data_IF_680884914799
#
_entry.id   IF_680884914799
#
_cell.length_a   1.000
_cell.length_b   1.000
_cell.length_c   1.000
_cell.angle_alpha   90.00
_cell.angle_beta   90.00
_cell.angle_gamma   90.00
#
_symmetry.space_group_name_H-M   'P 1'
#
loop_
_entity.id
_entity.type
_entity.pdbx_description
1 polymer ?
#
# COMPACT_ATOMS: atom_id res chain seq x y z
N UNK A 1 -19.22 37.92 26.34
CA UNK A 1 -18.46 37.42 25.24
C UNK A 1 -17.63 36.69 25.47
N UNK A 2 -17.83 35.65 25.89
CA UNK A 2 -16.53 34.45 26.59
C UNK A 2 -16.69 33.26 26.14
N UNK A 3 -18.20 32.82 25.64
CA UNK A 3 -18.67 31.28 25.18
C UNK A 3 -18.35 31.25 23.50
N UNK A 4 -18.55 32.22 22.84
CA UNK A 4 -18.56 32.06 21.49
C UNK A 4 -16.86 31.92 20.95
N UNK A 5 -16.26 32.10 21.71
CA UNK A 5 -14.43 31.91 21.04
C UNK A 5 -14.08 30.72 20.84
N UNK A 6 -14.59 30.01 22.40
CA UNK A 6 -13.84 28.50 22.45
C UNK A 6 -14.88 27.36 21.51
N UNK A 7 -15.76 27.35 20.89
CA UNK A 7 -16.30 26.52 20.14
C UNK A 7 -15.80 27.10 18.72
N UNK A 8 -15.60 27.77 18.51
CA UNK A 8 -14.69 28.01 17.11
C UNK A 8 -12.88 27.26 16.43
N UNK A 9 -12.58 27.57 18.19
CA UNK A 9 -11.66 26.57 17.86
C UNK A 9 -11.09 24.96 17.91
N UNK A 10 -12.14 24.55 19.19
CA UNK A 10 -12.69 22.92 18.87
C UNK A 10 -12.79 22.71 17.89
N UNK A 11 -13.68 23.32 16.89
CA UNK A 11 -14.45 23.00 15.57
C UNK A 11 -13.09 22.94 13.92
N UNK A 12 -12.57 24.04 14.37
CA UNK A 12 -11.79 24.11 12.84
C UNK A 12 -10.49 23.66 13.31
N UNK A 13 -10.26 23.41 14.16
CA UNK A 13 -8.44 23.23 14.76
C UNK A 13 -8.10 21.57 15.25
N UNK A 14 -9.49 20.98 16.17
CA UNK A 14 -9.65 19.69 16.93
C UNK A 14 -8.15 20.28 18.17
N UNK A 15 -8.64 21.19 18.80
CA UNK A 15 -7.99 21.15 20.20
C UNK A 15 -8.46 21.05 21.34
N UNK A 16 -8.06 20.25 22.32
CA UNK A 16 -8.62 19.82 23.03
C UNK A 16 -8.46 20.63 24.59
N UNK A 17 -9.14 21.05 25.21
CA UNK A 17 -10.03 22.31 26.50
C UNK A 17 -8.86 22.20 27.34
N UNK A 18 -8.08 20.95 27.57
CA UNK A 18 -7.04 20.27 28.21
C UNK A 18 -5.35 21.88 27.89
N UNK A 19 -5.41 21.28 26.27
CA UNK A 19 -4.13 22.21 25.77
C UNK A 19 -4.60 23.92 26.00
N UNK A 20 -5.41 24.32 25.51
CA UNK A 20 -5.77 25.97 25.45
C UNK A 20 -5.92 26.21 27.39
N UNK A 21 -6.13 25.55 28.34
CA UNK A 21 -6.08 26.09 29.25
C UNK A 21 -3.96 25.95 29.75
N UNK A 22 -3.20 24.84 29.07
CA UNK A 22 -2.22 25.42 29.58
C UNK A 22 -1.62 26.39 28.58
N UNK A 23 -1.89 26.60 27.45
CA UNK A 23 -1.43 28.18 27.30
C UNK A 23 -1.90 29.06 27.49
N UNK A 24 -3.00 29.10 28.42
CA UNK A 24 -3.30 30.15 29.52
C UNK A 24 -2.41 30.23 30.71
N UNK A 25 -1.60 28.97 31.24
CA UNK A 25 -1.36 28.90 32.28
C UNK A 25 0.31 29.54 31.53
N UNK A 26 1.06 29.41 30.82
CA UNK A 26 2.30 30.14 30.56
C UNK A 26 2.39 31.46 30.68
N UNK A 27 1.47 32.57 30.68
CA UNK A 27 1.70 33.64 30.46
C UNK A 27 2.13 34.33 29.10
N UNK A 28 1.75 34.06 28.14
CA UNK A 28 2.07 34.57 26.66
C UNK A 28 1.26 35.68 25.93
N UNK A 29 1.49 37.12 26.71
CA UNK A 29 0.47 38.02 26.01
C UNK A 29 0.17 37.42 24.79
N UNK A 30 -1.15 37.57 23.80
CA UNK A 30 -1.86 37.28 22.94
C UNK A 30 -0.85 38.79 21.94
N UNK A 31 -0.57 38.85 20.90
CA UNK A 31 -0.63 39.66 19.93
C UNK A 31 -0.88 38.72 18.73
N UNK A 32 -2.47 39.29 18.94
CA UNK A 32 -3.23 38.96 17.89
C UNK A 32 -2.39 40.08 16.13
N UNK A 33 -2.83 39.54 15.20
CA UNK A 33 -3.18 40.11 13.73
C UNK A 33 -2.73 41.41 12.88
N UNK A 34 -2.91 41.47 11.53
CA UNK A 34 -3.13 40.70 10.25
C UNK A 34 -2.34 41.66 9.14
N UNK A 35 -2.37 40.80 8.31
CA UNK A 35 -2.30 40.81 6.40
C UNK A 35 -1.08 41.48 5.91
N UNK A 36 -0.57 40.39 5.00
CA UNK A 36 -0.58 41.00 3.59
C UNK A 36 -1.52 40.08 3.06
N UNK A 37 -2.14 40.24 2.04
CA UNK A 37 -3.07 40.04 0.99
C UNK A 37 -2.36 38.98 -0.12
N UNK A 38 -3.01 38.06 -0.86
CA UNK A 38 -3.09 37.65 -1.82
C UNK A 38 -1.77 38.53 -2.89
N UNK A 39 -1.03 37.74 -3.18
CA UNK A 39 -0.81 37.37 -5.12
C UNK A 39 0.73 37.27 -4.96
N UNK A 40 1.08 35.67 -5.80
CA UNK A 40 1.94 35.28 -6.72
C UNK A 40 2.14 33.85 -6.94
N UNK A 41 1.95 33.29 -8.04
CA UNK A 41 1.45 33.80 -9.69
C UNK A 41 1.06 32.41 -9.61
N UNK A 42 0.23 32.78 -11.12
CA UNK A 42 0.33 32.14 -12.37
C UNK A 42 1.62 32.10 -13.22
N UNK A 43 2.44 31.38 -12.77
CA UNK A 43 3.30 30.95 -13.64
C UNK A 43 2.96 29.29 -14.66
N UNK A 44 2.46 29.13 -15.21
CA UNK A 44 2.78 29.58 -16.65
C UNK A 44 2.66 27.73 -17.27
N UNK A 45 1.60 28.45 -18.29
CA UNK A 45 1.60 27.33 -19.69
C UNK A 45 2.93 26.67 -20.19
N UNK A 46 3.20 25.32 -19.90
CA UNK A 46 4.39 24.78 -20.72
C UNK A 46 3.56 23.28 -21.20
N UNK A 47 2.55 23.04 -22.59
CA UNK A 47 2.61 21.99 -23.33
C UNK A 47 3.81 20.87 -23.08
N UNK A 48 3.78 19.87 -22.76
CA UNK A 48 4.78 18.83 -23.04
C UNK A 48 4.55 18.73 -24.60
N UNK A 49 5.20 19.46 -25.44
CA UNK A 49 5.02 19.03 -26.52
C UNK A 49 6.05 17.76 -26.94
N UNK A 50 5.22 16.85 -28.01
CA UNK A 50 5.32 16.31 -29.42
C UNK A 50 6.64 16.94 -29.85
N UNK A 51 8.14 16.84 -29.64
CA UNK A 51 9.22 16.84 -29.97
C UNK A 51 10.20 15.25 -30.33
N UNK A 52 9.79 14.78 -31.42
CA UNK A 52 10.59 14.26 -32.35
C UNK A 52 11.44 14.81 -32.52
N UNK A 53 12.89 14.30 -32.53
CA UNK A 53 14.16 14.47 -33.03
C UNK A 53 14.73 13.75 -32.04
N UNK A 54 16.05 12.62 -32.77
CA UNK A 54 17.15 11.47 -32.68
C UNK A 54 17.61 12.18 -31.53
N UNK A 55 17.86 12.46 -30.34
CA UNK A 55 19.33 11.99 -29.38
C UNK A 55 19.77 11.07 -28.93
N UNK A 56 20.08 10.12 -29.28
CA UNK A 56 20.56 8.95 -29.21
C UNK A 56 21.98 9.52 -28.44
N UNK A 57 22.54 9.68 -27.68
CA UNK A 57 23.50 10.05 -26.78
C UNK A 57 23.04 10.25 -24.98
N UNK A 58 22.16 9.71 -24.94
CA UNK A 58 21.45 10.16 -23.46
C UNK A 58 21.06 8.39 -22.70
N UNK A 59 20.95 7.88 -24.01
CA UNK A 59 19.80 6.54 -23.79
C UNK A 59 20.35 5.59 -23.23
N UNK A 60 21.48 5.20 -22.16
CA UNK A 60 22.68 4.34 -21.85
C UNK A 60 21.97 4.38 -20.47
N UNK A 61 20.49 4.37 -19.69
CA UNK A 61 20.46 3.98 -18.52
C UNK A 61 18.98 3.84 -18.24
N UNK A 62 17.98 3.58 -18.41
CA UNK A 62 16.39 3.01 -18.69
C UNK A 62 17.03 1.76 -17.76
N UNK A 63 16.61 1.56 -16.29
CA UNK A 63 16.86 0.86 -16.20
C UNK A 63 16.11 -0.58 -15.80
N UNK A 64 15.75 -1.22 -16.64
CA UNK A 64 14.64 -2.35 -17.57
C UNK A 64 13.92 -2.53 -16.24
N UNK A 65 12.68 -2.04 -15.77
CA UNK A 65 12.58 -2.69 -14.77
C UNK A 65 11.16 -3.21 -15.42
N UNK A 66 10.54 -4.89 -15.22
CA UNK A 66 9.82 -5.22 -15.39
C UNK A 66 8.92 -5.03 -14.35
N UNK A 67 7.55 -5.97 -14.81
CA UNK A 67 6.69 -6.22 -13.92
C UNK A 67 5.42 -7.00 -13.79
N UNK A 68 5.23 -7.62 -12.57
CA UNK A 68 4.59 -9.47 -12.61
C UNK A 68 2.97 -8.67 -11.67
N UNK A 69 2.27 -9.20 -12.32
CA UNK A 69 1.13 -9.24 -11.85
C UNK A 69 0.62 -10.30 -11.07
N UNK A 70 0.49 -9.80 -9.35
CA UNK A 70 0.58 -10.18 -8.43
C UNK A 70 -1.39 -10.43 -7.57
N UNK A 71 -1.96 -10.83 -8.79
CA UNK A 71 -3.54 -10.72 -8.52
C UNK A 71 -3.98 -11.11 -7.88
N UNK A 72 -5.30 -11.44 -7.32
CA UNK A 72 -6.33 -12.75 -6.87
C UNK A 72 -7.07 -13.38 -7.80
N UNK A 73 -6.95 -14.68 -8.09
CA UNK A 73 -7.40 -15.38 -9.08
C UNK A 73 -9.08 -15.58 -9.10
N UNK A 74 -9.91 -14.13 -9.03
CA UNK A 74 -11.09 -14.16 -9.67
C UNK A 74 -11.72 -14.51 -8.90
N UNK A 75 -11.83 -14.26 -7.43
CA UNK A 75 -12.37 -14.77 -6.23
C UNK A 75 -13.54 -14.52 -6.21
N UNK A 76 -14.19 -14.88 -5.31
CA UNK A 76 -15.90 -14.43 -5.22
C UNK A 76 -16.16 -14.42 -3.56
N UNK A 77 -15.48 -13.42 -2.68
CA UNK A 77 -15.78 -13.24 -1.54
C UNK A 77 -17.50 -13.23 -1.16
N UNK A 78 -17.63 -14.61 0.32
CA UNK A 78 -19.14 -14.86 0.70
C UNK A 78 -19.24 -14.41 1.75
N UNK A 79 -18.35 -13.83 2.57
CA UNK A 79 -18.50 -13.24 4.06
C UNK A 79 -17.77 -11.98 4.55
N UNK A 80 -18.48 -11.35 5.06
CA UNK A 80 -17.50 -10.08 6.03
C UNK A 80 -16.24 -10.56 6.67
N UNK A 81 -15.21 -9.87 6.40
CA UNK A 81 -14.31 -9.89 7.05
C UNK A 81 -13.42 -10.98 6.90
N UNK A 82 -13.29 -11.03 5.76
CA UNK A 82 -12.83 -12.28 4.79
C UNK A 82 -11.49 -12.14 4.47
N UNK A 83 -10.18 -12.67 4.87
CA UNK A 83 -8.75 -12.59 4.14
C UNK A 83 -8.15 -13.75 4.01
N UNK A 84 -8.39 -13.34 2.42
CA UNK A 84 -7.54 -14.23 1.17
C UNK A 84 -6.59 -14.16 0.86
N UNK A 85 -5.77 -15.16 0.81
CA UNK A 85 -4.47 -15.45 0.75
C UNK A 85 -4.19 -16.27 -1.06
N UNK A 86 -3.37 -15.90 -1.60
CA UNK A 86 -2.87 -16.64 -3.10
C UNK A 86 -1.63 -16.55 -2.95
N UNK A 87 -0.63 -17.64 -3.32
CA UNK A 87 0.59 -17.88 -3.55
C UNK A 87 1.40 -17.37 -4.77
N UNK A 88 2.42 -16.84 -4.73
CA UNK A 88 3.26 -17.19 -6.12
C UNK A 88 4.76 -17.85 -6.17
N UNK A 89 4.89 -19.04 -6.84
CA UNK A 89 6.59 -18.94 -6.57
C UNK A 89 7.28 -18.12 -7.26
N UNK A 90 8.21 -17.79 -6.88
CA UNK A 90 9.31 -17.39 -6.84
C UNK A 90 10.47 -18.29 -8.12
N UNK A 91 11.28 -17.84 -8.97
CA UNK A 91 12.33 -18.67 -9.48
C UNK A 91 13.07 -18.82 -8.45
N UNK A 92 14.10 -19.48 -8.31
CA UNK A 92 15.16 -19.69 -6.91
C UNK A 92 16.26 -19.87 -7.39
N UNK A 93 16.52 -20.01 -9.17
CA UNK A 93 17.43 -19.58 -9.81
C UNK A 93 17.89 -18.57 -10.30
N UNK A 94 17.24 -17.40 -9.93
CA UNK A 94 17.69 -15.93 -10.73
C UNK A 94 17.26 -15.12 -9.04
N UNK A 95 18.03 -14.40 -9.24
CA UNK A 95 18.11 -13.02 -8.47
C UNK A 95 17.25 -12.10 -8.62
N UNK A 96 15.99 -11.59 -7.84
CA UNK A 96 15.08 -10.52 -8.64
C UNK A 96 15.01 -9.32 -7.72
N UNK A 97 14.51 -7.98 -8.05
CA UNK A 97 15.09 -7.08 -6.53
C UNK A 97 13.89 -6.31 -7.55
N UNK A 98 12.86 -6.49 -5.90
CA UNK A 98 11.51 -5.73 -5.93
C UNK A 98 11.64 -3.97 -6.23
N UNK A 99 11.50 -3.18 -6.61
CA UNK A 99 11.66 -1.85 -6.40
C UNK A 99 10.42 -0.94 -6.61
N UNK A 100 9.20 -1.24 -6.84
CA UNK A 100 7.94 -0.48 -7.03
C UNK A 100 6.63 -1.61 -6.59
N UNK A 101 5.42 -1.11 -6.16
CA UNK A 101 4.20 -1.25 -6.20
C UNK A 101 3.29 -0.80 -6.55
N UNK A 102 2.39 -1.47 -7.65
CA UNK A 102 1.25 -0.75 -7.94
C UNK A 102 0.00 -1.59 -7.56
N UNK A 103 -0.91 -0.52 -6.53
CA UNK A 103 -1.90 -1.28 -6.29
C UNK A 103 -3.35 -1.48 -7.45
N UNK A 104 -3.85 -3.05 -7.58
CA UNK A 104 -5.13 -2.45 -8.12
C UNK A 104 -6.49 -3.32 -7.35
N UNK A 105 -6.54 -2.17 -6.87
CA UNK A 105 -8.17 -2.36 -6.06
C UNK A 105 -8.41 -0.91 -5.64
N UNK A 106 -9.44 -0.85 -4.63
CA UNK A 106 -10.31 0.58 -4.60
C UNK A 106 -10.40 -0.11 -2.78
N UNK A 107 -11.31 0.88 -2.41
CA UNK A 107 -11.35 1.03 -0.73
C UNK A 107 -12.90 0.68 -0.92
N UNK A 108 -13.58 0.55 -1.93
CA UNK A 108 -15.04 0.00 -2.30
C UNK A 108 -14.87 -2.08 -2.29
N UNK A 109 -13.70 -2.45 -2.81
CA UNK A 109 -13.19 -3.63 -3.21
C UNK A 109 -12.40 -4.23 -1.59
N UNK A 110 -11.20 -3.86 -1.37
CA UNK A 110 -10.39 -3.95 -0.54
C UNK A 110 -10.11 -3.22 0.14
N UNK A 111 -10.16 -3.68 1.67
CA UNK A 111 -10.09 -2.49 2.84
C UNK A 111 -8.83 -2.82 2.78
N UNK A 112 -7.65 -3.77 2.77
CA UNK A 112 -5.97 -3.56 3.05
C UNK A 112 -5.87 -5.06 2.61
N UNK A 113 -4.52 -4.41 1.62
CA UNK A 113 -3.88 -6.00 1.26
C UNK A 113 -2.14 -5.95 1.90
N UNK A 114 -1.53 -6.65 1.84
CA UNK A 114 -0.25 -7.06 2.44
C UNK A 114 0.49 -7.99 1.41
N UNK A 115 1.43 -8.05 1.16
CA UNK A 115 2.63 -8.87 0.12
C UNK A 115 3.36 -9.48 1.29
N UNK A 116 3.61 -10.70 1.40
CA UNK A 116 4.67 -11.55 2.06
C UNK A 116 5.71 -12.29 1.36
N UNK A 117 7.10 -12.43 1.81
CA UNK A 117 8.05 -13.13 1.23
C UNK A 117 8.12 -13.87 2.36
N UNK A 118 7.83 -15.51 1.63
CA UNK A 118 7.67 -16.53 2.60
C UNK A 118 8.54 -17.61 2.04
N UNK A 119 9.27 -18.37 2.93
CA UNK A 119 10.36 -19.32 2.02
C UNK A 119 9.13 -21.06 2.09
N UNK A 120 7.84 -21.18 2.66
CA UNK A 120 6.91 -21.78 1.95
C UNK A 120 5.69 -21.10 2.55
N UNK A 121 4.52 -21.15 1.82
CA UNK A 121 3.30 -21.18 1.83
C UNK A 121 2.30 -21.28 2.91
N UNK A 122 1.37 -20.65 3.45
CA UNK A 122 0.70 -21.57 4.43
C UNK A 122 0.05 -22.53 4.39
N UNK A 123 -0.59 -22.75 3.01
CA UNK A 123 -1.61 -23.89 2.46
C UNK A 123 -1.08 -24.12 1.24
N UNK A 124 -1.38 -25.35 0.64
CA UNK A 124 -1.13 -25.99 -0.37
C UNK A 124 -1.83 -25.33 -1.40
N UNK A 125 -3.50 -24.69 -1.26
CA UNK A 125 -4.20 -24.14 -2.08
C UNK A 125 -3.95 -22.78 -2.89
N UNK A 126 -4.32 -22.88 -3.90
CA UNK A 126 -4.36 -21.84 -5.01
C UNK A 126 -4.99 -20.60 -3.94
N UNK A 127 -5.88 -20.48 -3.43
CA UNK A 127 -6.43 -19.75 -2.33
C UNK A 127 -7.19 -19.77 -1.30
N UNK A 128 -6.52 -19.46 0.00
CA UNK A 128 -6.90 -20.11 1.64
C UNK A 128 -7.86 -18.71 1.97
N UNK A 129 -8.28 -18.92 2.86
CA UNK A 129 -8.81 -18.47 4.02
C UNK A 129 -7.61 -18.04 5.35
N UNK A 130 -6.57 -16.62 5.07
CA UNK A 130 -5.51 -17.20 6.01
C UNK A 130 -5.75 -16.26 7.12
N UNK A 131 -6.96 -16.04 7.82
CA UNK A 131 -7.26 -15.42 9.19
C UNK A 131 -6.56 -13.81 9.22
N UNK A 132 -7.65 -13.57 10.22
CA UNK A 132 -6.65 -12.11 10.97
C UNK A 132 -5.69 -11.88 11.14
N UNK A 133 -4.78 -11.39 11.29
CA UNK A 133 -2.93 -11.30 11.86
C UNK A 133 -3.19 -11.75 12.87
N UNK A 134 -4.32 -11.88 14.38
CA UNK A 134 -4.08 -11.89 15.25
C UNK A 134 -4.50 -13.21 16.07
N UNK A 135 -5.83 -13.77 15.52
CA UNK A 135 -6.62 -14.79 15.87
C UNK A 135 -6.74 -16.45 15.01
N UNK A 136 -7.18 -17.28 16.06
CA UNK A 136 -7.71 -18.67 15.64
C UNK A 136 -7.60 -19.45 14.47
N UNK A 137 -6.58 -20.19 13.78
CA UNK A 137 -6.62 -21.27 12.82
C UNK A 137 -7.80 -22.24 12.62
N UNK A 138 -9.24 -21.58 12.37
CA UNK A 138 -10.41 -22.72 12.21
C UNK A 138 -9.53 -23.79 11.41
N UNK A 139 -10.08 -25.25 11.12
CA UNK A 139 -9.67 -26.05 10.39
C UNK A 139 -8.99 -25.77 9.11
N UNK A 140 -9.72 -24.86 8.91
CA UNK A 140 -10.03 -24.53 6.98
C UNK A 140 -9.34 -23.45 6.92
N UNK A 141 -8.11 -22.60 7.57
CA UNK A 141 -7.65 -21.57 7.91
C UNK A 141 -5.72 -21.93 7.98
N UNK A 142 -5.14 -21.36 7.37
CA UNK A 142 -3.73 -20.98 7.56
C UNK A 142 -3.50 -19.55 7.20
N UNK A 143 -1.98 -19.55 7.73
CA UNK A 143 -1.23 -18.14 8.02
C UNK A 143 -0.87 -17.84 6.59
N UNK A 144 -0.50 -16.61 6.02
CA UNK A 144 0.06 -16.25 4.92
C UNK A 144 1.77 -17.60 4.22
N UNK A 145 2.31 -17.44 5.18
CA UNK A 145 3.69 -18.31 5.28
C UNK A 145 3.39 -19.89 6.16
N UNK A 146 4.25 -20.57 5.84
CA UNK A 146 3.80 -21.92 6.86
C UNK A 146 4.76 -21.53 8.51
N UNK A 147 4.11 -22.34 9.00
CA UNK A 147 4.49 -22.32 10.49
C UNK A 147 6.19 -22.53 11.01
N UNK A 148 6.85 -23.02 10.53
CA UNK A 148 8.07 -22.70 10.59
C UNK A 148 8.94 -22.45 8.98
N UNK A 149 8.54 -21.63 8.42
CA UNK A 149 9.14 -20.88 7.35
C UNK A 149 9.13 -19.54 7.50
N UNK A 150 10.41 -19.16 6.96
CA UNK A 150 10.66 -17.54 6.95
C UNK A 150 9.39 -16.94 6.48
N UNK A 151 9.55 -15.48 7.42
CA UNK A 151 8.08 -14.44 7.03
C UNK A 151 8.62 -13.60 6.82
N UNK A 152 8.45 -12.26 5.58
CA UNK A 152 8.74 -11.19 5.87
C UNK A 152 7.40 -10.30 5.44
N UNK A 153 7.49 -9.28 5.76
CA UNK A 153 6.53 -8.24 5.18
C UNK A 153 7.27 -7.48 3.75
N UNK A 154 6.65 -7.40 3.06
CA UNK A 154 7.40 -6.84 1.63
C UNK A 154 7.02 -5.69 1.25
N UNK A 155 5.53 -5.23 1.37
CA UNK A 155 4.35 -4.54 1.61
C UNK A 155 3.29 -4.32 1.97
N UNK A 156 2.67 -3.38 2.30
CA UNK A 156 1.30 -3.21 3.19
C UNK A 156 0.45 -1.85 2.05
N UNK A 157 -0.83 -2.16 2.01
CA UNK A 157 -1.65 -1.24 1.14
C UNK A 157 -2.93 -1.02 2.27
N UNK A 158 -3.29 0.33 2.21
CA UNK A 158 -4.50 0.94 2.74
C UNK A 158 -5.02 2.07 1.78
N UNK A 159 -6.15 2.61 2.38
CA UNK A 159 -6.77 3.73 1.99
C UNK A 159 -6.55 3.96 0.28
N UNK A 160 -6.94 3.48 -0.52
CA UNK A 160 -6.26 4.37 -1.84
C UNK A 160 -4.94 4.68 -1.87
N UNK A 161 -4.20 4.00 -0.99
CA UNK A 161 -2.64 4.73 -1.23
C UNK A 161 -2.47 4.34 -2.32
N UNK A 162 -1.59 5.84 -3.31
CA UNK A 162 -0.58 5.67 -4.69
C UNK A 162 -0.02 4.58 -5.17
N UNK A 163 0.35 4.12 -5.90
CA UNK A 163 2.01 3.48 -6.41
C UNK A 163 2.78 3.75 -4.97
N UNK A 164 3.63 3.02 -4.65
CA UNK A 164 4.53 3.25 -4.07
C UNK A 164 6.62 2.70 -5.12
N UNK A 165 7.07 3.75 -5.47
CA UNK A 165 8.30 3.62 -5.74
C UNK A 165 9.06 3.57 -4.70
N UNK A 166 9.91 2.24 -4.63
CA UNK A 166 11.50 2.30 -3.24
C UNK A 166 12.04 3.42 -3.88
N UNK A 167 13.26 3.92 -3.02
CA UNK A 167 14.11 4.99 -3.12
C UNK A 167 14.70 4.46 -3.93
N UNK A 168 15.45 5.05 -4.98
CA UNK A 168 16.74 5.00 -5.77
C UNK A 168 17.73 3.88 -5.27
N UNK A 169 18.05 2.95 -5.55
CA UNK A 169 18.89 1.66 -5.04
C UNK A 169 18.32 0.79 -3.70
N UNK A 170 17.18 0.99 -3.70
CA UNK A 170 16.26 0.76 -3.08
C UNK A 170 15.44 -0.69 -3.53
N UNK A 171 16.14 -2.11 -3.13
CA UNK A 171 14.74 -3.31 -3.75
C UNK A 171 15.05 -4.08 -2.53
N UNK A 172 13.61 -5.09 -2.66
CA UNK A 172 13.90 -6.45 -1.75
C UNK A 172 14.35 -7.29 -2.81
N UNK A 173 15.45 -7.65 -2.40
CA UNK A 173 16.27 -9.21 -3.00
C UNK A 173 15.18 -10.50 -2.61
N UNK A 174 14.62 -10.80 -3.42
CA UNK A 174 13.88 -12.41 -3.71
C UNK A 174 14.42 -13.45 -4.75
N UNK A 175 14.35 -14.61 -4.51
CA UNK A 175 14.84 -16.15 -5.65
C UNK A 175 16.01 -16.63 -4.95
N UNK A 176 17.01 -16.23 -6.15
CA UNK A 176 18.04 -16.94 -5.76
C UNK A 176 19.33 -16.28 -4.37
N UNK A 177 19.69 -17.38 -3.68
CA UNK A 177 20.45 -17.39 -2.25
C UNK A 177 19.55 -16.47 -1.41
N UNK A 178 18.04 -16.34 -1.38
CA UNK A 178 17.61 -15.80 -0.53
C UNK A 178 16.54 -16.67 0.00
N UNK A 179 15.94 -16.61 1.33
CA UNK A 179 14.82 -17.20 1.84
C UNK A 179 13.60 -17.04 1.70
N UNK A 180 12.96 -15.80 0.76
CA UNK A 180 12.52 -15.85 -0.01
C UNK A 180 11.93 -16.66 -1.27
N UNK A 181 11.41 -17.57 -1.28
CA UNK A 181 11.03 -18.57 -2.13
C UNK A 181 9.52 -18.42 -3.02
N UNK A 182 8.81 -17.91 -1.99
CA UNK A 182 7.20 -17.36 -2.39
C UNK A 182 6.71 -16.26 -2.47
N UNK A 183 5.97 -15.54 -3.28
CA UNK A 183 5.75 -13.83 -2.45
C UNK A 183 3.83 -14.27 -2.49
N UNK A 184 3.54 -14.33 -1.74
CA UNK A 184 2.07 -14.59 -0.92
C UNK A 184 1.39 -13.40 -1.06
N UNK A 185 0.26 -12.98 -1.24
CA UNK A 185 -0.66 -12.01 -1.79
C UNK A 185 -1.93 -11.74 -0.03
N UNK A 186 -2.17 -11.09 0.37
CA UNK A 186 -3.02 -11.40 1.36
C UNK A 186 -4.07 -9.65 1.16
N UNK A 187 -5.22 -10.11 0.92
CA UNK A 187 -6.27 -9.33 0.70
C UNK A 187 -7.20 -8.99 1.70
N UNK A 188 -7.69 -8.36 2.08
CA UNK A 188 -9.00 -8.18 2.95
C UNK A 188 -9.96 -7.51 2.74
N UNK A 189 -11.06 -8.58 2.59
CA UNK A 189 -12.26 -8.13 2.39
C UNK A 189 -13.27 -7.61 3.30
N UNK A 190 -13.76 -6.74 3.91
CA UNK A 190 -14.36 -5.79 4.91
C UNK A 190 -15.54 -6.26 4.73
N UNK A 191 -16.19 -5.72 3.10
CA UNK A 191 -17.69 -6.39 2.42
C UNK A 191 -18.00 -6.50 1.33
N UNK A 192 -18.89 -7.61 0.95
CA UNK A 192 -19.76 -8.48 0.51
C UNK A 192 -20.42 -7.67 -0.92
N UNK A 193 -21.17 -6.67 -0.22
CA UNK A 193 -22.58 -6.73 -1.25
C UNK A 193 -22.07 -6.43 -2.47
N UNK A 194 -20.98 -5.81 -3.09
CA UNK A 194 -20.58 -5.72 -4.27
C UNK A 194 -20.74 -7.57 -5.24
N UNK A 195 -20.30 -8.80 -4.74
CA UNK A 195 -20.16 -9.94 -4.81
C UNK A 195 -21.65 -10.72 -4.53
N UNK A 196 -22.47 -10.05 -3.95
CA UNK A 196 -23.76 -11.16 -3.98
C UNK A 196 -24.39 -11.19 -5.20
N UNK A 197 -23.98 -10.93 -6.42
CA UNK A 197 -24.62 -11.23 -7.85
C UNK A 197 -23.60 -12.14 -8.12
N UNK A 198 -23.08 -13.04 -7.71
CA UNK A 198 -21.44 -13.60 -8.34
C UNK A 198 -20.50 -12.90 -9.11
N UNK A 199 -20.13 -11.88 -8.60
CA UNK A 199 -19.17 -11.10 -9.30
C UNK A 199 -17.87 -11.52 -9.04
N UNK A 200 -17.10 -11.36 -9.90
CA UNK A 200 -15.49 -11.83 -9.48
C UNK A 200 -14.71 -11.04 -8.77
N UNK A 201 -13.65 -10.76 -8.17
CA UNK A 201 -12.42 -9.98 -7.73
C UNK A 201 -10.83 -10.53 -8.35
N UNK A 202 -10.28 -9.67 -9.02
CA UNK A 202 -8.38 -9.71 -8.95
C UNK A 202 -8.09 -8.69 -8.36
N UNK A 203 -8.41 -8.36 -7.16
CA UNK A 203 -8.06 -7.30 -6.47
C UNK A 203 -6.52 -7.68 -6.07
N UNK A 204 -5.25 -6.97 -6.41
CA UNK A 204 -3.92 -6.91 -5.67
C UNK A 204 -3.09 -5.97 -6.43
N UNK A 205 -1.47 -6.56 -6.13
CA UNK A 205 -0.77 -5.64 -6.99
C UNK A 205 0.26 -5.78 -7.54
N UNK A 206 0.19 -5.11 -8.78
CA UNK A 206 1.33 -5.02 -9.92
C UNK A 206 2.98 -4.79 -8.96
N UNK A 207 4.19 -5.78 -9.17
CA UNK A 207 5.14 -5.59 -8.61
C UNK A 207 6.02 -5.06 -9.69
N UNK A 208 6.65 -4.09 -9.44
CA UNK A 208 7.70 -3.87 -10.28
C UNK A 208 9.20 -4.46 -9.52
N UNK A 209 10.00 -4.89 -10.53
CA UNK A 209 11.20 -5.56 -10.19
C UNK A 209 11.95 -5.58 -11.49
N UNK A 210 13.25 -5.42 -10.85
CA UNK A 210 14.88 -5.44 -11.80
C UNK A 210 15.66 -7.12 -11.18
N UNK A 211 16.76 -7.35 -12.81
CA UNK A 211 17.43 -8.22 -12.59
C UNK A 211 19.07 -7.60 -12.01
N UNK A 212 18.86 -6.31 -12.51
CA UNK A 212 20.38 -5.66 -11.38
C UNK A 212 20.25 -5.10 -10.14
N UNK A 213 21.26 -5.58 -9.64
CA UNK A 213 21.82 -5.03 -7.97
C UNK A 213 21.58 -4.00 -8.06
#
# INVERSE_FOLDING_TARGET
MWHMSIIVLQAIFGISTRTIYLLYQMGIPTLLMILFTLQCPTYGLVSYDYLDNNDISGLNSVEQTARFPLLMPKVVPNKPELYLCTPVKVDYTTSYFIVGYEPNATMNTAHHMLVYGCGEPGATKPVWNCGEMSKEYSADSASPCGVHSHSQILYAWARDAPKLDLPNGVGFKVGLNTPIKYIVLQVHYAHIDKFKDGSTDDSGVFIDYTLKP
#
